data_IF_692815859892
#
_entry.id   IF_692815859892
#
_cell.length_a   1.000
_cell.length_b   1.000
_cell.length_c   1.000
_cell.angle_alpha   90.00
_cell.angle_beta   90.00
_cell.angle_gamma   90.00
#
_symmetry.space_group_name_H-M   'P 1'
#
loop_
_entity.id
_entity.type
_entity.pdbx_description
1 polymer ?
#
# COMPACT_ATOMS: atom_id res chain seq x y z
N UNK A 1 -13.25 10.05 -2.86
CA UNK A 1 -12.69 8.73 -2.63
C UNK A 1 -12.19 7.59 -2.00
N UNK A 2 -12.89 6.36 -1.44
CA UNK A 2 -12.53 5.99 -0.52
C UNK A 2 -12.46 4.00 -1.06
N UNK A 3 -11.72 3.61 -1.30
CA UNK A 3 -11.53 2.37 -1.77
C UNK A 3 -10.78 1.23 -0.57
N UNK A 4 -11.14 -0.16 -0.68
CA UNK A 4 -10.76 -0.68 0.35
C UNK A 4 -10.86 -1.97 -0.42
N UNK A 5 -9.44 -2.67 0.51
CA UNK A 5 -9.26 -3.98 -0.06
C UNK A 5 -9.75 -5.24 1.30
N UNK A 6 -9.91 -6.39 0.90
CA UNK A 6 -10.63 -7.40 1.16
C UNK A 6 -9.38 -7.81 2.51
N UNK A 7 -9.96 -8.18 3.66
CA UNK A 7 -8.83 -8.40 4.71
C UNK A 7 -8.38 -9.61 4.83
N UNK A 8 -7.38 -9.92 4.93
CA UNK A 8 -6.11 -11.00 4.61
C UNK A 8 -5.90 -11.49 6.18
N UNK A 9 -5.24 -12.91 6.62
CA UNK A 9 -4.41 -13.18 7.41
C UNK A 9 -3.33 -14.18 6.79
N UNK A 10 -2.13 -13.02 7.42
CA UNK A 10 -0.78 -13.03 7.66
C UNK A 10 -0.28 -13.74 8.78
N UNK A 11 0.45 -15.06 8.28
CA UNK A 11 1.70 -15.42 9.15
C UNK A 11 2.56 -14.73 9.53
N UNK A 12 2.38 -13.62 9.79
CA UNK A 12 3.80 -12.63 10.79
C UNK A 12 2.98 -12.15 11.69
N UNK A 13 3.81 -11.94 13.03
CA UNK A 13 2.83 -10.89 14.40
C UNK A 13 2.75 -9.57 13.63
N UNK A 14 2.41 -8.30 13.77
CA UNK A 14 1.99 -7.02 14.20
C UNK A 14 2.90 -6.11 14.00
N UNK A 15 4.29 -6.97 14.99
CA UNK A 15 5.22 -6.15 14.97
C UNK A 15 6.70 -6.65 13.93
N UNK A 16 6.50 -7.56 13.81
CA UNK A 16 7.55 -8.25 12.53
C UNK A 16 6.81 -6.90 10.82
N UNK A 17 5.55 -7.24 10.91
CA UNK A 17 5.26 -6.53 9.69
C UNK A 17 5.47 -4.55 9.74
N UNK A 18 5.40 -4.37 11.26
CA UNK A 18 5.47 -3.30 11.06
C UNK A 18 7.01 -2.95 10.95
N UNK A 19 7.78 -3.71 11.18
CA UNK A 19 9.22 -3.28 10.83
C UNK A 19 9.56 -3.62 9.12
N UNK A 20 9.03 -4.32 8.55
CA UNK A 20 9.11 -4.54 7.25
C UNK A 20 8.27 -3.17 7.05
N UNK A 21 7.30 -2.63 7.12
CA UNK A 21 6.96 -1.24 6.79
C UNK A 21 7.62 -0.45 6.93
N UNK A 22 8.56 -0.18 7.61
CA UNK A 22 9.38 1.19 7.84
C UNK A 22 10.43 1.31 7.12
N UNK A 23 10.68 0.34 6.43
CA UNK A 23 12.28 0.46 5.01
C UNK A 23 11.47 0.22 4.08
N UNK A 24 11.79 1.60 2.94
CA UNK A 24 11.55 1.64 1.66
C UNK A 24 11.43 0.79 0.63
N UNK A 25 12.34 -0.04 0.60
CA UNK A 25 13.01 -0.93 -0.23
C UNK A 25 11.99 -2.44 -0.32
N UNK A 26 11.62 -2.49 1.34
CA UNK A 26 10.75 -4.08 1.53
C UNK A 26 9.44 -3.60 0.73
N UNK A 27 9.19 -2.34 0.30
CA UNK A 27 7.65 -2.31 -0.46
C UNK A 27 7.74 -3.12 -2.04
N UNK A 28 9.12 -3.08 -2.44
CA UNK A 28 9.44 -3.85 -3.74
C UNK A 28 8.69 -5.02 -3.94
N UNK A 29 8.64 -5.66 -2.44
CA UNK A 29 8.38 -7.13 -2.98
C UNK A 29 7.10 -7.44 -2.88
N UNK A 30 6.23 -6.22 -2.70
CA UNK A 30 4.78 -6.47 -2.48
C UNK A 30 4.06 -5.58 -3.64
N UNK A 31 4.78 -5.46 -4.53
CA UNK A 31 4.61 -4.48 -5.55
C UNK A 31 3.71 -5.78 -6.47
N UNK A 32 2.53 -5.29 -7.43
CA UNK A 32 2.17 -6.26 -8.19
C UNK A 32 2.95 -6.45 -9.38
N UNK A 33 2.17 -7.40 -9.96
CA UNK A 33 3.25 -7.72 -11.43
C UNK A 33 2.74 -6.78 -12.40
N UNK A 34 3.73 -6.35 -13.17
CA UNK A 34 3.90 -5.16 -14.50
C UNK A 34 4.52 -4.60 -13.84
N UNK A 35 5.44 -4.13 -12.64
CA UNK A 35 6.07 -3.36 -12.01
C UNK A 35 7.15 -3.07 -13.31
N UNK A 36 7.28 -1.71 -13.29
CA UNK A 36 8.07 -1.27 -14.30
C UNK A 36 9.20 -0.19 -14.09
N UNK A 37 9.06 0.16 -12.69
CA UNK A 37 9.89 1.27 -12.19
C UNK A 37 10.22 1.00 -10.60
N UNK A 38 11.16 1.07 -10.13
CA UNK A 38 10.78 0.93 -8.66
C UNK A 38 12.09 1.98 -8.43
N UNK A 39 11.59 2.70 -7.29
CA UNK A 39 12.93 3.98 -6.98
C UNK A 39 12.48 4.49 -5.13
N UNK A 40 13.42 4.07 -4.69
CA UNK A 40 13.48 4.30 -2.76
C UNK A 40 14.02 5.29 -3.12
N UNK A 41 13.80 6.67 -1.72
CA UNK A 41 14.11 7.61 -1.19
C UNK A 41 14.00 7.41 0.31
N UNK A 42 14.54 8.45 0.92
CA UNK A 42 15.18 8.54 2.07
C UNK A 42 13.33 8.25 2.94
N UNK A 43 12.54 8.94 2.69
CA UNK A 43 11.26 8.55 3.10
C UNK A 43 10.20 8.14 2.75
N UNK A 44 10.96 7.43 1.33
CA UNK A 44 9.36 6.80 0.57
C UNK A 44 9.89 5.94 -0.27
N UNK A 45 9.47 5.57 -1.28
CA UNK A 45 9.65 5.60 -2.81
C UNK A 45 8.68 5.76 -3.68
N UNK A 46 9.15 5.34 -5.12
CA UNK A 46 8.36 5.42 -6.18
C UNK A 46 8.05 4.71 -7.06
N UNK A 47 6.79 4.32 -7.34
CA UNK A 47 7.10 3.08 -8.76
C UNK A 47 6.11 3.62 -9.71
N UNK A 48 6.49 2.69 -10.53
CA UNK A 48 5.49 2.99 -12.35
C UNK A 48 4.47 1.46 -12.14
N UNK A 49 3.51 1.39 -12.65
CA UNK A 49 3.00 0.02 -12.95
C UNK A 49 2.13 0.40 -14.90
N UNK A 50 1.93 -0.83 -15.32
CA UNK A 50 1.54 -0.54 -16.68
C UNK A 50 0.57 -0.47 -16.37
N UNK A 51 0.03 0.75 -17.30
CA UNK A 51 -1.45 0.92 -17.61
C UNK A 51 -1.77 2.24 -16.28
N UNK A 52 -0.73 2.31 -15.36
CA UNK A 52 -0.87 3.74 -14.01
C UNK A 52 0.18 4.65 -14.15
N UNK A 53 -0.18 6.12 -14.02
CA UNK A 53 0.63 7.06 -13.57
C UNK A 53 1.70 6.66 -12.89
N UNK A 54 2.75 6.91 -12.86
CA UNK A 54 3.85 7.13 -11.48
C UNK A 54 3.51 7.44 -10.48
N UNK A 55 3.54 6.59 -9.47
CA UNK A 55 3.35 7.13 -8.41
C UNK A 55 4.47 7.09 -7.45
N UNK A 56 4.35 8.28 -6.23
CA UNK A 56 5.50 8.95 -5.52
C UNK A 56 4.64 8.88 -3.80
N UNK A 57 5.17 7.58 -3.15
CA UNK A 57 4.43 7.84 -1.81
C UNK A 57 5.62 7.59 -0.69
N UNK A 58 5.54 8.95 0.25
CA UNK A 58 5.58 8.76 1.63
C UNK A 58 5.40 7.97 2.77
N UNK A 59 6.42 7.19 3.53
CA UNK A 59 6.38 6.70 4.73
C UNK A 59 5.69 7.83 5.69
N UNK A 60 4.99 7.80 6.05
CA UNK A 60 4.53 8.40 7.56
C UNK A 60 4.57 7.81 8.61
N UNK A 61 3.40 7.46 9.73
CA UNK A 61 3.40 6.70 10.90
C UNK A 61 3.45 5.06 10.92
N UNK A 62 4.50 4.25 11.30
CA UNK A 62 3.96 3.02 11.17
C UNK A 62 4.12 2.48 12.95
N UNK A 63 3.53 1.74 12.96
CA UNK A 63 2.94 1.45 14.44
C UNK A 63 2.63 -0.61 14.36
N UNK A 64 2.37 -1.31 15.30
CA UNK A 64 1.50 -2.59 15.03
C UNK A 64 0.26 -2.89 15.09
N UNK A 65 -0.33 -1.37 15.11
CA UNK A 65 -1.75 -0.81 14.47
C UNK A 65 -2.02 -0.92 12.83
N UNK A 66 -0.31 -0.48 11.69
CA UNK A 66 -0.24 -0.50 10.72
C UNK A 66 0.11 0.93 10.59
N UNK A 67 0.29 0.78 8.66
CA UNK A 67 1.31 1.67 7.90
C UNK A 67 0.64 2.98 7.18
N UNK A 68 0.83 3.88 7.67
CA UNK A 68 0.10 5.40 6.64
C UNK A 68 1.19 5.91 5.76
N UNK A 69 0.61 5.85 4.23
CA UNK A 69 1.36 6.22 3.15
C UNK A 69 0.64 7.48 2.79
N UNK A 70 1.37 8.51 2.04
CA UNK A 70 0.98 9.44 1.52
C UNK A 70 1.50 10.28 0.36
N UNK A 71 0.45 10.72 0.00
CA UNK A 71 1.31 11.00 -1.55
C UNK A 71 2.39 12.37 -1.44
N UNK A 72 3.38 11.88 -2.20
CA UNK A 72 4.65 12.27 -2.14
C UNK A 72 4.28 13.91 -3.37
N UNK A 73 3.43 13.31 -4.20
CA UNK A 73 2.51 14.30 -5.27
C UNK A 73 1.90 15.91 -4.52
N UNK A 74 2.39 16.42 -4.25
CA UNK A 74 2.03 17.97 -4.41
C UNK A 74 0.62 18.64 -4.69
N UNK A 75 0.50 17.82 -5.92
CA UNK A 75 -0.66 17.79 -7.36
C UNK A 75 -1.32 16.82 -7.02
N UNK A 76 -1.51 15.88 -5.84
CA UNK A 76 -2.62 14.65 -5.64
C UNK A 76 -2.46 14.39 -4.18
N UNK A 77 -3.99 14.52 -3.91
CA UNK A 77 -3.34 14.61 -2.63
C UNK A 77 -4.39 12.87 -1.63
N UNK A 78 -3.89 11.87 -1.30
CA UNK A 78 -4.31 10.65 -1.36
C UNK A 78 -3.56 10.12 -0.08
N UNK A 79 -3.78 9.14 0.68
CA UNK A 79 -2.82 8.22 1.54
C UNK A 79 -3.63 6.59 1.21
N UNK A 80 -2.28 6.01 1.56
CA UNK A 80 -2.55 4.59 1.77
C UNK A 80 -2.67 3.95 2.60
N UNK A 81 -3.40 3.51 3.39
CA UNK A 81 -3.24 2.53 5.19
C UNK A 81 -2.82 1.36 4.80
N UNK A 82 -2.09 0.60 5.45
CA UNK A 82 -2.27 -0.80 5.96
C UNK A 82 -2.83 -1.15 7.58
N UNK A 83 -3.84 -1.50 7.23
CA UNK A 83 -4.21 -1.66 9.19
C UNK A 83 -4.06 -3.31 9.43
N UNK A 84 -3.68 -3.12 10.33
CA UNK A 84 -2.98 -4.12 10.96
C UNK A 84 -3.66 -4.19 12.28
N UNK A 85 -4.61 -5.83 12.58
CA UNK A 85 -5.07 -6.18 13.93
C UNK A 85 -4.14 -7.50 14.39
N UNK A 86 -3.76 -7.20 15.04
CA UNK A 86 -3.29 -8.97 16.04
C UNK A 86 -4.63 -9.62 16.17
N UNK A 87 -3.79 -10.66 15.65
CA UNK A 87 -4.53 -12.00 16.09
C UNK A 87 -4.17 -13.04 17.16
N UNK A 88 -2.63 -13.18 16.98
CA UNK A 88 -1.93 -14.16 18.21
C UNK A 88 -0.60 -13.14 17.63
N UNK A 89 0.23 -14.34 18.40
CA UNK A 89 1.83 -13.92 18.22
C UNK A 89 2.80 -13.94 16.89
N UNK A 90 1.51 -14.69 16.04
CA UNK A 90 2.60 -15.27 14.93
C UNK A 90 1.29 -14.67 13.49
N UNK A 91 0.27 -14.77 14.24
CA UNK A 91 -0.45 -14.26 13.27
C UNK A 91 -1.29 -12.40 13.23
N UNK A 92 -1.59 -12.00 12.18
CA UNK A 92 -2.02 -10.66 11.84
C UNK A 92 -3.06 -10.58 10.61
N UNK A 93 -4.08 -9.78 11.38
CA UNK A 93 -5.34 -9.27 9.82
C UNK A 93 -4.92 -8.18 9.61
N UNK A 94 -4.78 -8.16 7.87
CA UNK A 94 -4.11 -6.65 7.45
C UNK A 94 -5.52 -6.54 6.33
N UNK A 95 -5.65 -5.55 6.04
CA UNK A 95 -6.38 -4.63 4.82
C UNK A 95 -5.66 -3.12 4.19
N UNK A 96 -5.98 -3.17 3.20
CA UNK A 96 -5.35 -2.18 2.59
C UNK A 96 -6.82 -0.98 2.22
N UNK A 97 -6.30 0.21 2.53
CA UNK A 97 -7.68 1.36 2.59
C UNK A 97 -6.59 2.10 1.87
N UNK A 98 -7.21 2.67 0.92
CA UNK A 98 -7.06 4.25 -0.21
C UNK A 98 -7.79 5.34 0.50
N UNK A 99 -7.60 6.08 0.25
CA UNK A 99 -8.25 7.83 0.56
C UNK A 99 -7.75 8.94 0.02
N UNK A 100 -8.52 9.33 -0.97
CA UNK A 100 -7.89 10.78 -1.77
C UNK A 100 -8.80 11.54 -2.12
N UNK A 101 -9.17 12.80 -2.78
CA UNK A 101 -9.73 13.50 -2.59
C UNK A 101 -9.20 14.25 -3.89
N UNK A 102 -10.36 13.81 -4.86
CA UNK A 102 -9.84 14.09 -6.34
C UNK A 102 -10.83 14.51 -7.01
N UNK A 103 -10.94 15.35 -7.93
CA UNK A 103 -12.34 16.23 -8.43
C UNK A 103 -12.87 15.06 -9.64
N UNK A 104 -13.62 15.27 -10.18
CA UNK A 104 -14.96 14.18 -10.42
C UNK A 104 -13.98 13.56 -11.68
N UNK A 105 -13.37 14.08 -12.80
CA UNK A 105 -12.83 14.04 -13.85
C UNK A 105 -11.72 12.61 -13.36
N UNK A 106 -10.31 13.23 -12.84
CA UNK A 106 -9.19 12.64 -12.20
C UNK A 106 -10.28 11.02 -11.33
N UNK A 107 -11.16 11.49 -10.44
CA UNK A 107 -11.73 10.24 -10.39
C UNK A 107 -12.25 9.11 -11.16
N UNK A 108 -12.82 9.46 -12.03
CA UNK A 108 -13.21 8.24 -13.08
C UNK A 108 -11.76 8.04 -13.72
N UNK A 109 -10.71 8.58 -13.88
CA UNK A 109 -9.90 7.91 -14.90
C UNK A 109 -8.92 7.04 -13.96
N UNK A 110 -9.12 7.56 -12.86
CA UNK A 110 -7.93 6.57 -11.48
C UNK A 110 -8.63 5.56 -10.46
N UNK A 111 -9.67 5.79 -10.54
CA UNK A 111 -10.57 4.68 -9.45
C UNK A 111 -10.25 3.36 -9.76
N UNK A 112 -10.92 3.00 -11.12
CA UNK A 112 -9.99 1.30 -11.60
C UNK A 112 -9.31 1.16 -11.30
N UNK A 113 -8.32 1.75 -11.74
CA UNK A 113 -6.58 0.90 -12.05
C UNK A 113 -6.10 0.91 -10.68
N UNK A 114 -6.44 2.23 -9.21
CA UNK A 114 -7.04 2.09 -7.46
C UNK A 114 -7.06 1.14 -7.25
N UNK A 115 -8.46 0.48 -7.44
CA UNK A 115 -9.29 -0.60 -6.99
C UNK A 115 -8.07 -1.64 -7.23
N UNK A 116 -8.03 -1.67 -8.44
CA UNK A 116 -7.21 -3.18 -9.13
C UNK A 116 -5.59 -3.55 -8.40
N UNK A 117 -4.62 -1.98 -8.10
CA UNK A 117 -3.80 -2.21 -7.33
C UNK A 117 -4.08 -2.24 -6.83
N UNK A 118 -5.01 -2.37 -5.14
CA UNK A 118 -5.24 -2.20 -3.82
C UNK A 118 -5.62 -3.94 -3.85
N UNK A 119 -6.11 -4.31 -4.60
CA UNK A 119 -6.18 -6.13 -4.66
C UNK A 119 -5.54 -6.63 -4.97
N UNK A 120 -4.34 -6.32 -6.07
CA UNK A 120 -3.57 -7.16 -6.26
C UNK A 120 -2.09 -6.94 -5.46
N UNK A 121 -2.08 -5.61 -4.57
CA UNK A 121 -1.03 -5.78 -3.61
C UNK A 121 -1.33 -6.65 -2.49
N UNK A 122 -2.54 -6.49 -2.22
CA UNK A 122 -3.37 -7.35 -1.19
C UNK A 122 -2.93 -8.77 -1.44
N UNK A 123 -3.19 -9.15 -2.45
CA UNK A 123 -3.03 -11.01 -2.88
C UNK A 123 -1.33 -11.21 -2.88
N UNK A 124 -0.45 -10.43 -3.32
CA UNK A 124 0.97 -10.55 -3.44
C UNK A 124 1.09 -10.65 -2.21
N UNK A 125 1.06 -9.50 -1.29
CA UNK A 125 1.26 -9.96 0.46
C UNK A 125 0.18 -10.94 0.66
N UNK A 126 -0.89 -11.58 0.59
CA UNK A 126 -1.48 -12.55 1.03
C UNK A 126 -0.22 -14.12 0.33
N UNK A 127 -0.09 -13.87 -0.58
CA UNK A 127 1.03 -15.07 -1.14
C UNK A 127 2.23 -15.18 -0.71
N UNK A 128 3.13 -14.13 -0.11
CA UNK A 128 3.90 -14.37 0.52
C UNK A 128 4.22 -14.64 2.18
N UNK A 129 3.36 -14.39 2.82
CA UNK A 129 3.22 -14.57 3.97
C UNK A 129 2.01 -15.91 4.49
N UNK A 130 1.87 -16.29 3.52
CA UNK A 130 0.69 -17.24 3.73
C UNK A 130 1.30 -18.43 4.48
#
# INVERSE_FOLDING_TARGET
>A
MNLEGRKIIVNKSSKELADLLKSPENYKDFMPDGLQKFETREDGFKFGLKGMPEIALKIGEVTESGAVLTSANPSLDFSLTAALQSISDNQTEAQMLFEGKFNPFIKMMVEKPLQNFINSLTDKIEALYK
#
